data_IF_152870975980
#
_entry.id   IF_152870975980
#
_cell.length_a   1.000
_cell.length_b   1.000
_cell.length_c   1.000
_cell.angle_alpha   90.00
_cell.angle_beta   90.00
_cell.angle_gamma   90.00
#
_symmetry.space_group_name_H-M   'P 1'
#
loop_
_entity.id
_entity.type
_entity.pdbx_description
1 polymer ?
#
# COMPACT_ATOMS: atom_id res chain seq x y z
N UNK A 1 -2.08 18.35 -18.04
CA UNK A 1 -0.99 17.47 -17.49
C UNK A 1 0.36 18.47 -17.01
N UNK A 2 0.73 19.00 -15.94
CA UNK A 2 1.68 19.54 -15.34
C UNK A 2 3.04 18.35 -15.37
N UNK A 3 4.13 18.42 -15.92
CA UNK A 3 5.13 17.58 -15.53
C UNK A 3 5.72 17.85 -14.01
N UNK A 4 5.05 17.39 -13.25
CA UNK A 4 6.25 17.63 -11.87
C UNK A 4 7.44 16.65 -11.62
N UNK A 5 7.63 16.16 -12.61
CA UNK A 5 9.40 15.14 -12.06
C UNK A 5 9.71 15.61 -13.78
N UNK A 6 11.10 16.36 -12.96
CA UNK A 6 11.93 16.48 -14.05
C UNK A 6 13.58 16.36 -13.17
N UNK A 7 13.92 15.49 -14.30
CA UNK A 7 14.94 14.79 -13.93
C UNK A 7 16.64 15.36 -14.84
N UNK A 8 17.76 15.70 -14.46
CA UNK A 8 19.06 15.50 -15.09
C UNK A 8 20.01 15.50 -14.04
N UNK A 9 20.99 14.51 -14.83
CA UNK A 9 22.20 13.73 -14.10
C UNK A 9 21.81 13.62 -13.10
N UNK A 10 21.07 12.09 -12.91
CA UNK A 10 20.76 11.70 -11.66
C UNK A 10 19.81 12.29 -10.79
N UNK A 11 19.62 13.84 -10.65
CA UNK A 11 18.50 14.65 -9.79
C UNK A 11 17.50 15.17 -9.99
N UNK A 12 16.82 14.92 -8.76
CA UNK A 12 15.23 15.21 -9.00
C UNK A 12 15.23 16.61 -8.78
N UNK A 13 15.26 17.41 -10.35
CA UNK A 13 15.28 18.92 -10.20
C UNK A 13 13.92 19.55 -9.66
N UNK A 14 12.78 19.26 -9.32
CA UNK A 14 11.43 19.30 -9.49
C UNK A 14 11.03 18.53 -8.18
N UNK A 15 11.16 19.20 -6.14
CA UNK A 15 10.94 18.76 -5.37
C UNK A 15 9.22 18.78 -4.66
N UNK A 16 8.41 19.23 -5.17
CA UNK A 16 6.84 19.77 -5.19
C UNK A 16 6.33 19.00 -5.21
N UNK A 17 6.12 17.82 -4.43
CA UNK A 17 5.69 16.24 -4.81
C UNK A 17 4.62 15.96 -3.84
N UNK A 18 3.33 15.08 -3.79
CA UNK A 18 3.02 14.62 -2.98
C UNK A 18 4.05 13.80 -1.65
N UNK A 19 3.43 13.32 -0.52
CA UNK A 19 4.40 12.50 0.40
C UNK A 19 4.06 11.03 -0.15
N UNK A 20 3.17 10.93 -1.02
CA UNK A 20 2.97 9.44 -1.26
C UNK A 20 3.85 9.65 -3.03
N UNK A 21 3.85 10.22 -3.49
CA UNK A 21 4.88 10.78 -4.45
C UNK A 21 6.80 10.60 -4.32
N UNK A 22 6.91 11.15 -3.29
CA UNK A 22 7.96 11.53 -2.83
C UNK A 22 8.58 9.55 -2.04
N UNK A 23 7.43 8.66 -1.50
CA UNK A 23 7.71 7.89 -1.05
C UNK A 23 7.75 6.81 -2.34
N UNK A 24 7.16 6.93 -3.32
CA UNK A 24 7.16 6.07 -4.82
C UNK A 24 8.61 6.44 -4.96
N UNK A 25 9.09 7.22 -5.33
CA UNK A 25 10.50 7.54 -5.72
C UNK A 25 11.39 6.96 -4.38
N UNK A 26 11.24 6.89 -3.36
CA UNK A 26 12.28 6.37 -2.56
C UNK A 26 12.75 5.27 -2.06
N UNK A 27 11.33 3.93 -2.70
CA UNK A 27 11.20 2.81 -3.17
C UNK A 27 12.25 2.71 -4.58
N UNK A 28 11.77 3.28 -5.63
CA UNK A 28 12.26 3.12 -6.64
C UNK A 28 14.44 3.45 -6.83
N UNK A 29 14.36 4.32 -5.61
CA UNK A 29 15.84 3.98 -5.68
C UNK A 29 16.44 3.09 -4.81
N UNK A 30 15.33 2.66 -3.57
CA UNK A 30 15.70 1.55 -2.50
C UNK A 30 16.27 0.14 -3.83
N UNK A 31 15.50 0.58 -4.60
CA UNK A 31 15.74 -1.27 -5.77
C UNK A 31 16.84 -0.41 -6.28
N UNK A 32 17.31 0.69 -7.11
CA UNK A 32 18.04 0.80 -7.62
C UNK A 32 19.64 0.85 -7.14
N UNK A 33 19.76 0.97 -5.94
CA UNK A 33 20.66 0.54 -4.63
C UNK A 33 21.10 -1.11 -4.88
N UNK A 34 20.42 -2.02 -5.03
CA UNK A 34 20.30 -3.41 -5.92
C UNK A 34 20.56 -4.30 -4.16
N UNK A 35 20.06 -3.91 -3.25
CA UNK A 35 20.05 -4.33 -2.02
C UNK A 35 19.11 -5.64 -2.12
N UNK A 36 19.84 -6.68 -1.32
CA UNK A 36 19.38 -8.07 -1.21
C UNK A 36 17.98 -8.21 -0.01
N UNK A 37 18.10 -7.10 0.50
CA UNK A 37 16.72 -7.23 1.56
C UNK A 37 16.36 -5.34 1.67
N UNK A 38 15.48 -5.91 1.71
CA UNK A 38 14.27 -4.20 2.15
C UNK A 38 12.94 -4.25 2.28
N UNK A 39 13.04 -3.61 3.61
CA UNK A 39 12.19 -3.51 5.44
C UNK A 39 11.75 -1.93 4.82
N UNK A 40 10.27 -2.51 4.57
CA UNK A 40 9.18 -1.44 4.27
C UNK A 40 8.33 -1.07 5.42
N UNK A 41 8.04 0.06 6.23
CA UNK A 41 7.27 0.63 7.45
C UNK A 41 6.61 1.18 6.91
N UNK A 42 4.88 0.68 7.08
CA UNK A 42 3.19 1.12 6.77
C UNK A 42 3.84 1.48 5.54
N UNK A 43 4.46 1.64 3.84
CA UNK A 43 4.83 1.82 2.87
C UNK A 43 3.52 2.23 2.21
N UNK A 44 2.70 1.95 1.97
CA UNK A 44 1.37 1.37 1.53
C UNK A 44 0.07 2.76 2.20
N UNK A 45 0.47 3.19 3.40
CA UNK A 45 -0.35 3.93 4.09
C UNK A 45 -0.76 5.57 3.78
N UNK A 46 -0.13 5.97 2.85
CA UNK A 46 0.34 7.17 2.15
C UNK A 46 0.03 7.34 0.86
N UNK A 47 -0.37 5.92 0.08
CA UNK A 47 -0.72 5.66 -1.23
C UNK A 47 -2.47 5.66 -1.41
N UNK A 48 -2.46 6.70 -2.15
CA UNK A 48 -4.53 6.16 -2.92
C UNK A 48 -4.73 4.95 -3.33
N UNK A 49 -5.66 4.35 -3.28
CA UNK A 49 -6.55 2.85 -3.59
C UNK A 49 -5.64 2.30 -4.61
N UNK A 50 -5.58 2.95 -5.62
CA UNK A 50 -4.80 2.04 -7.02
C UNK A 50 -3.25 1.98 -7.10
N UNK A 51 -2.71 2.80 -5.95
CA UNK A 51 -1.05 2.44 -5.94
C UNK A 51 -0.91 1.58 -4.65
N UNK A 52 -1.88 1.63 -3.56
CA UNK A 52 -1.56 0.53 -2.72
C UNK A 52 -2.02 -1.04 -3.25
N UNK A 53 -2.74 -0.88 -4.51
CA UNK A 53 -3.53 -2.09 -4.92
C UNK A 53 -2.24 -2.46 -5.53
N UNK A 54 -1.34 -1.81 -6.26
CA UNK A 54 -0.25 -1.86 -7.50
C UNK A 54 0.57 -2.45 -6.48
N UNK A 55 1.27 -1.63 -5.31
CA UNK A 55 2.30 -1.71 -4.53
C UNK A 55 2.68 -3.84 -4.00
N UNK A 56 0.96 -3.82 -3.57
CA UNK A 56 0.86 -5.29 -3.01
C UNK A 56 1.05 -6.56 -4.05
N UNK A 57 -0.13 -5.96 -5.50
CA UNK A 57 -0.02 -7.01 -6.12
C UNK A 57 0.29 -7.46 -7.52
N UNK A 58 1.53 -5.86 -7.88
CA UNK A 58 2.77 -5.92 -9.06
C UNK A 58 4.30 -5.76 -8.30
N UNK A 59 4.20 -4.44 -7.13
CA UNK A 59 5.48 -4.24 -6.94
C UNK A 59 6.29 -5.50 -5.91
N UNK A 60 5.13 -6.14 -4.64
CA UNK A 60 5.63 -7.36 -4.32
C UNK A 60 6.18 -8.35 -5.06
N UNK A 61 5.24 -8.51 -5.96
CA UNK A 61 5.84 -9.82 -6.57
C UNK A 61 6.81 -10.10 -7.59
N UNK A 62 7.27 -8.21 -7.75
CA UNK A 62 8.23 -8.07 -9.22
C UNK A 62 9.22 -8.13 -8.05
N UNK A 63 9.57 -7.29 -6.53
CA UNK A 63 10.54 -7.15 -6.09
C UNK A 63 11.30 -8.65 -5.75
N UNK A 64 10.08 -9.56 -5.63
CA UNK A 64 10.62 -11.58 -5.14
C UNK A 64 11.00 -12.08 -6.03
N UNK A 65 10.64 -11.98 -7.58
CA UNK A 65 10.96 -12.57 -8.61
C UNK A 65 12.60 -11.52 -8.91
N UNK A 66 12.67 -10.68 -8.60
CA UNK A 66 13.98 -9.99 -8.52
C UNK A 66 15.10 -10.50 -7.41
N UNK A 67 15.00 -11.42 -6.73
CA UNK A 67 15.23 -12.34 -5.87
C UNK A 67 15.80 -11.56 -4.46
N UNK A 68 14.90 -10.54 -4.39
CA UNK A 68 14.76 -9.67 -3.00
C UNK A 68 14.17 -10.40 -1.93
N UNK A 69 14.30 -10.45 -0.60
CA UNK A 69 13.76 -10.75 0.34
C UNK A 69 13.17 -9.42 1.14
N UNK A 70 11.93 -9.52 0.99
CA UNK A 70 11.35 -8.51 1.35
C UNK A 70 10.27 -8.18 3.28
N UNK A 71 10.67 -7.67 4.07
CA UNK A 71 9.97 -7.52 4.88
C UNK A 71 8.84 -6.47 5.01
N UNK A 72 7.74 -6.27 4.87
CA UNK A 72 6.33 -5.40 4.66
C UNK A 72 5.79 -5.68 6.13
N UNK A 73 5.74 -4.37 6.24
CA UNK A 73 5.36 -3.96 7.69
C UNK A 73 3.81 -3.59 7.13
N UNK A 74 2.59 -3.97 7.53
CA UNK A 74 1.31 -3.35 7.52
C UNK A 74 0.28 -3.72 7.87
N UNK A 75 -0.91 -2.69 8.35
CA UNK A 75 -2.49 -3.09 8.50
C UNK A 75 -3.35 -3.90 7.61
N UNK A 76 -3.09 -3.60 6.45
CA UNK A 76 -3.66 -3.90 5.40
C UNK A 76 -4.06 -5.72 5.16
N UNK A 77 -5.10 -5.90 5.81
CA UNK A 77 -5.29 -7.65 5.91
C UNK A 77 -6.38 -7.68 4.83
N UNK A 78 -6.30 -7.19 3.87
CA UNK A 78 -7.22 -7.84 2.27
C UNK A 78 -6.03 -7.89 1.72
N UNK A 79 -4.46 -7.53 1.61
CA UNK A 79 -3.44 -7.97 0.88
C UNK A 79 -2.36 -8.46 1.78
N UNK A 80 -2.78 -9.48 3.05
CA UNK A 80 -1.72 -10.54 3.59
C UNK A 80 -1.60 -12.20 3.02
N UNK A 81 -3.20 -12.11 1.93
CA UNK A 81 -3.02 -13.28 1.04
C UNK A 81 -1.86 -13.42 0.03
N UNK A 82 -1.07 -12.13 -0.10
CA UNK A 82 -0.09 -11.87 -1.37
C UNK A 82 1.28 -11.96 -0.79
N UNK A 83 1.24 -12.20 0.84
CA UNK A 83 2.84 -12.57 1.37
C UNK A 83 3.00 -14.08 1.40
N UNK A 84 4.67 -14.50 1.32
CA UNK A 84 5.18 -16.47 1.59
C UNK A 84 4.46 -16.05 2.91
N UNK A 85 4.79 -15.45 3.99
CA UNK A 85 4.79 -15.85 5.36
C UNK A 85 4.04 -14.72 5.57
N UNK A 86 3.42 -14.97 7.02
CA UNK A 86 2.68 -14.13 7.81
C UNK A 86 2.94 -13.80 8.80
N UNK A 87 3.33 -12.76 9.85
CA UNK A 87 3.94 -12.93 11.25
C UNK A 87 3.18 -12.01 11.76
N UNK A 88 2.93 -11.93 12.71
CA UNK A 88 1.49 -11.07 13.84
C UNK A 88 2.82 -10.80 15.20
N UNK A 89 3.15 -9.86 15.11
CA UNK A 89 3.66 -8.76 16.15
C UNK A 89 2.54 -8.87 17.71
N UNK A 90 2.63 -9.12 18.68
CA UNK A 90 1.40 -8.99 19.35
C UNK A 90 2.49 -8.90 21.02
N UNK A 91 2.17 -7.61 21.54
CA UNK A 91 3.38 -7.79 22.94
C UNK A 91 4.58 -7.98 22.72
N UNK A 92 5.05 -7.63 21.49
CA UNK A 92 6.46 -7.69 21.79
C UNK A 92 7.10 -9.32 21.37
N UNK A 93 6.33 -9.81 20.70
CA UNK A 93 6.61 -10.96 20.39
C UNK A 93 6.44 -11.10 18.72
N UNK A 94 6.58 -11.83 17.94
CA UNK A 94 6.51 -12.18 16.70
C UNK A 94 6.27 -13.82 16.31
N UNK A 95 5.17 -14.00 16.32
CA UNK A 95 4.68 -15.32 16.16
C UNK A 95 4.02 -15.83 14.67
N UNK A 96 4.41 -16.49 13.25
CA UNK A 96 4.04 -16.77 11.96
C UNK A 96 2.41 -17.34 12.14
N UNK A 97 1.75 -16.80 11.62
CA UNK A 97 0.70 -17.73 11.38
C UNK A 97 0.59 -18.53 10.08
N UNK A 98 -0.16 -19.59 10.41
CA UNK A 98 -0.43 -20.86 9.92
C UNK A 98 -1.73 -21.23 9.80
N UNK A 99 -2.12 -21.89 8.52
CA UNK A 99 -3.48 -22.65 8.10
C UNK A 99 -4.43 -21.51 8.72
N UNK A 100 -5.52 -22.19 9.60
CA UNK A 100 -6.54 -21.53 9.88
C UNK A 100 -6.61 -20.14 10.39
N UNK A 101 -5.02 -19.94 11.83
CA UNK A 101 -5.02 -18.60 12.03
C UNK A 101 -4.56 -17.25 10.90
N UNK A 102 -3.75 -17.93 9.88
CA UNK A 102 -3.73 -16.97 8.88
C UNK A 102 -4.74 -16.76 7.97
N UNK A 103 -5.40 -17.40 7.28
CA UNK A 103 -6.91 -17.75 7.32
C UNK A 103 -7.86 -15.85 7.90
N UNK A 104 -7.42 -16.36 8.93
CA UNK A 104 -8.72 -15.49 10.23
C UNK A 104 -8.22 -14.17 9.99
N UNK A 105 -6.62 -14.09 9.80
CA UNK A 105 -6.34 -13.07 9.98
C UNK A 105 -6.47 -12.17 8.51
N UNK A 106 -6.69 -12.94 7.61
CA UNK A 106 -6.83 -12.29 6.19
C UNK A 106 -8.29 -12.15 5.71
N UNK A 107 -9.33 -12.25 6.11
CA UNK A 107 -10.60 -12.99 6.22
C UNK A 107 -11.56 -11.67 7.29
N UNK A 108 -10.31 -11.19 8.41
CA UNK A 108 -11.14 -10.09 9.26
C UNK A 108 -11.24 -8.18 8.23
N UNK A 109 -10.48 -8.99 6.98
CA UNK A 109 -11.16 -7.43 6.08
C UNK A 109 -11.95 -8.03 5.26
N UNK A 110 -12.70 -9.12 5.05
CA UNK A 110 -13.86 -9.31 3.95
C UNK A 110 -14.87 -9.14 4.98
N UNK A 111 -14.89 -9.47 6.67
CA UNK A 111 -15.89 -8.57 7.38
C UNK A 111 -16.13 -7.48 7.11
N UNK A 112 -15.29 -6.29 7.17
CA UNK A 112 -15.35 -5.26 7.31
C UNK A 112 -15.55 -4.47 5.57
N UNK A 113 -15.65 -4.97 4.79
CA UNK A 113 -15.69 -4.59 3.41
C UNK A 113 -17.76 -5.04 3.26
N UNK A 114 -17.81 -5.87 3.80
CA UNK A 114 -19.49 -6.30 3.70
C UNK A 114 -20.02 -5.50 4.66
N UNK A 115 -19.84 -4.88 5.67
CA UNK A 115 -20.32 -3.23 5.90
C UNK A 115 -20.68 -2.21 5.48
N UNK A 116 -19.68 -2.25 4.23
CA UNK A 116 -19.59 -0.82 3.37
C UNK A 116 -20.86 -1.14 2.39
N UNK A 117 -22.06 -1.07 2.43
CA UNK A 117 -22.97 -0.83 1.55
C UNK A 117 -22.69 1.14 1.04
N UNK A 118 -23.06 1.36 -0.08
CA UNK A 118 -23.00 2.70 -0.98
C UNK A 118 -23.99 3.58 -0.17
N UNK A 119 -23.71 4.44 1.02
CA UNK A 119 -24.24 5.40 1.35
C UNK A 119 -24.09 6.33 0.53
N UNK A 120 -25.54 6.54 -0.11
CA UNK A 120 -26.20 8.29 -0.26
C UNK A 120 -25.36 9.44 -0.83
N UNK A 121 -25.08 9.63 -1.76
CA UNK A 121 -24.68 11.14 -2.70
C UNK A 121 -26.11 11.72 -1.37
N UNK A 122 -26.35 12.84 -1.15
CA UNK A 122 -27.24 13.72 -0.95
C UNK A 122 -27.43 14.64 -2.35
N UNK A 123 -28.41 14.36 -2.87
CA UNK A 123 -28.94 15.10 -4.60
C UNK A 123 -28.84 16.71 -4.10
N UNK A 124 -27.90 17.26 -4.79
CA UNK A 124 -27.64 18.72 -5.09
C UNK A 124 -28.93 19.19 -6.41
N UNK A 125 -30.37 18.87 -6.27
CA UNK A 125 -31.12 19.65 -6.96
C UNK A 125 -32.68 19.56 -5.79
N UNK A 126 -32.42 20.18 -5.14
CA UNK A 126 -33.72 20.82 -4.57
C UNK A 126 -33.72 21.94 -3.13
N UNK A 127 -33.04 23.17 -4.26
CA UNK A 127 -33.37 24.43 -3.60
C UNK A 127 -33.55 25.59 -4.66
N UNK A 128 -34.54 25.15 -5.70
CA UNK A 128 -35.42 26.30 -6.63
C UNK A 128 -36.85 26.05 -5.90
N UNK A 129 -37.41 26.31 -5.26
CA UNK A 129 -38.60 26.98 -5.14
C UNK A 129 -39.35 27.38 -3.83
N UNK A 130 -39.23 28.13 -3.75
CA UNK A 130 -40.72 28.95 -2.40
C UNK A 130 -40.18 29.64 -1.24
N UNK A 131 -40.50 30.92 -1.26
CA UNK A 131 -39.76 31.90 0.24
C UNK A 131 -39.72 32.89 -0.52
#
# INVERSE_FOLDING_TARGET
MTHKLELNDGRILNLNLSKGQKKRIALLLALAEERDIILLDEWAADQDPHFRREFYQVLLPLMQKMGKTIFAISHDDHYFIHADRLLEMRNGQLTELTGEERDAASRDAVARTATMAPDERPDKQSAIRHG
#
